data_IF_420963788354
#
_entry.id   IF_420963788354
#
_cell.length_a   1.000
_cell.length_b   1.000
_cell.length_c   1.000
_cell.angle_alpha   90.00
_cell.angle_beta   90.00
_cell.angle_gamma   90.00
#
_symmetry.space_group_name_H-M   'P 1'
#
loop_
_entity.id
_entity.type
_entity.pdbx_description
1 polymer ?
#
# COMPACT_ATOMS: atom_id res chain seq x y z
N UNK A 1 1.84 8.31 27.96
CA UNK A 1 1.06 9.59 27.92
C UNK A 1 0.70 10.28 26.31
N UNK A 2 -0.33 10.20 26.14
CA UNK A 2 -1.09 10.61 24.77
C UNK A 2 -1.03 12.02 24.40
N UNK A 3 0.29 12.47 24.46
CA UNK A 3 0.64 14.09 23.94
C UNK A 3 -0.46 14.75 23.22
N UNK A 4 -0.84 14.48 22.15
CA UNK A 4 -2.07 15.12 21.57
C UNK A 4 -2.90 15.14 22.32
N UNK A 5 -4.00 14.30 23.03
CA UNK A 5 -5.00 14.30 23.73
C UNK A 5 -4.77 15.35 24.66
N UNK A 6 -3.34 15.77 25.41
CA UNK A 6 -3.57 16.72 26.42
C UNK A 6 -2.99 18.24 25.63
N UNK A 7 -2.96 18.04 24.37
CA UNK A 7 -2.52 19.19 23.70
C UNK A 7 -3.88 20.33 22.99
N UNK A 8 -5.07 19.08 22.80
CA UNK A 8 -6.27 19.35 22.23
C UNK A 8 -7.07 20.23 23.82
N UNK A 9 -6.91 20.08 25.05
CA UNK A 9 -7.24 21.00 25.85
C UNK A 9 -6.59 22.67 26.23
N UNK A 10 -5.11 22.68 25.20
CA UNK A 10 -4.61 23.75 25.72
C UNK A 10 -5.71 25.42 25.12
N UNK A 11 -5.58 26.22 25.57
CA UNK A 11 -6.28 27.21 24.94
C UNK A 11 -5.32 27.53 23.43
N UNK A 12 -5.76 27.80 22.48
CA UNK A 12 -5.57 28.34 21.22
C UNK A 12 -4.72 27.21 20.43
N UNK A 13 -4.85 25.82 20.96
CA UNK A 13 -4.90 24.89 19.97
C UNK A 13 -6.34 24.68 18.63
N UNK A 14 -7.10 25.43 18.83
CA UNK A 14 -7.97 25.12 17.71
C UNK A 14 -7.39 26.35 16.62
N UNK A 15 -7.05 27.50 16.90
CA UNK A 15 -6.47 29.13 16.15
C UNK A 15 -4.93 28.18 15.58
N UNK A 16 -4.14 27.77 16.23
CA UNK A 16 -2.98 26.47 15.63
C UNK A 16 -2.92 26.00 14.71
N UNK A 17 -4.26 24.87 14.99
CA UNK A 17 -4.66 23.61 13.78
C UNK A 17 -5.27 24.88 13.01
N UNK A 18 -6.16 25.81 12.82
CA UNK A 18 -6.56 26.73 11.58
C UNK A 18 -5.45 27.47 10.97
N UNK A 19 -4.33 27.83 11.66
CA UNK A 19 -3.39 28.41 11.03
C UNK A 19 -2.50 27.36 9.81
N UNK A 20 -2.55 26.08 10.85
CA UNK A 20 -1.30 25.08 9.72
C UNK A 20 -2.15 24.54 8.61
N UNK A 21 -3.42 24.13 9.08
CA UNK A 21 -4.64 23.75 7.98
C UNK A 21 -4.34 24.95 6.71
N UNK A 22 -4.75 26.52 6.94
CA UNK A 22 -4.22 27.16 5.59
C UNK A 22 -2.64 27.29 5.74
N UNK A 23 -2.22 27.52 6.25
CA UNK A 23 -0.27 26.96 6.00
C UNK A 23 -0.61 25.79 4.71
N UNK A 24 -0.75 24.49 5.02
CA UNK A 24 -1.02 23.73 4.07
C UNK A 24 -1.62 23.58 2.81
N UNK A 25 -2.52 24.27 3.04
CA UNK A 25 -3.93 24.38 1.93
C UNK A 25 -2.90 25.42 1.03
N UNK A 26 -2.36 26.34 1.30
CA UNK A 26 -1.78 27.00 0.41
C UNK A 26 -0.63 26.90 -0.19
N UNK A 27 0.19 26.11 0.70
CA UNK A 27 1.52 25.38 -0.32
C UNK A 27 0.87 23.96 -1.02
N UNK A 28 -0.14 23.26 -1.15
CA UNK A 28 -0.71 21.89 -1.93
C UNK A 28 -1.29 22.88 -3.32
N UNK A 29 -1.83 24.28 -2.94
CA UNK A 29 -2.41 24.86 -4.05
C UNK A 29 -1.49 25.52 -4.68
N UNK A 30 -0.30 25.55 -4.60
CA UNK A 30 0.55 25.88 -5.35
C UNK A 30 0.59 24.94 -6.42
N UNK A 31 0.83 23.38 -6.07
CA UNK A 31 0.92 22.25 -6.87
C UNK A 31 -0.35 22.32 -7.99
N UNK A 32 -1.65 21.86 -7.17
CA UNK A 32 -2.75 21.64 -7.63
C UNK A 32 -3.60 22.80 -8.49
N UNK A 33 -3.31 23.89 -7.78
CA UNK A 33 -3.84 25.02 -8.47
C UNK A 33 -4.12 24.91 -9.79
N UNK A 34 -3.28 24.81 -10.77
CA UNK A 34 -3.18 25.31 -12.32
C UNK A 34 -3.46 24.18 -12.87
N UNK A 35 -3.83 23.17 -12.44
CA UNK A 35 -4.84 21.97 -12.61
C UNK A 35 -6.56 22.25 -12.46
N UNK A 36 -6.87 23.27 -11.97
CA UNK A 36 -8.07 23.23 -11.54
C UNK A 36 -8.73 24.06 -12.73
N UNK A 37 -10.05 23.82 -12.89
CA UNK A 37 -10.60 24.45 -14.47
C UNK A 37 -11.37 25.85 -13.69
N UNK A 38 -11.35 27.02 -14.52
CA UNK A 38 -12.24 28.01 -14.60
C UNK A 38 -12.60 28.65 -13.35
N UNK A 39 -12.97 27.92 -12.08
CA UNK A 39 -13.74 28.15 -10.73
C UNK A 39 -12.77 27.79 -9.72
N UNK A 40 -11.41 28.67 -9.70
CA UNK A 40 -10.52 28.37 -8.84
C UNK A 40 -11.10 28.71 -7.28
N UNK A 41 -12.10 29.46 -6.74
CA UNK A 41 -12.37 29.69 -5.90
C UNK A 41 -12.96 28.57 -5.41
N UNK A 42 -14.25 27.87 -5.87
CA UNK A 42 -14.65 26.77 -5.48
C UNK A 42 -13.99 25.49 -4.97
N UNK A 43 -12.84 25.07 -6.26
CA UNK A 43 -11.65 24.15 -5.99
C UNK A 43 -10.60 24.39 -4.95
N UNK A 44 -10.35 26.13 -4.70
CA UNK A 44 -9.98 26.53 -3.30
C UNK A 44 -10.50 25.86 -2.04
N UNK A 45 -11.65 26.36 -1.94
CA UNK A 45 -12.67 25.85 -0.92
C UNK A 45 -12.63 24.50 -0.56
N UNK A 46 -13.01 23.59 -1.68
CA UNK A 46 -13.06 21.94 -1.33
C UNK A 46 -11.74 21.63 -1.42
N UNK A 47 -10.30 22.30 -1.94
CA UNK A 47 -9.16 21.58 -1.12
C UNK A 47 -9.11 22.03 0.78
N UNK A 48 -9.33 23.27 0.98
CA UNK A 48 -9.03 23.92 2.30
C UNK A 48 -10.30 22.35 3.18
N UNK A 49 -11.39 22.49 2.59
CA UNK A 49 -12.32 21.54 3.50
C UNK A 49 -11.37 19.82 3.80
N UNK A 50 -11.05 19.47 2.44
CA UNK A 50 -10.16 18.16 2.31
C UNK A 50 -8.84 18.49 3.55
N UNK A 51 -8.42 19.25 3.52
CA UNK A 51 -7.07 19.83 4.42
C UNK A 51 -7.59 19.83 5.72
N UNK A 52 -8.74 20.37 6.03
CA UNK A 52 -9.42 20.73 7.46
C UNK A 52 -9.51 18.97 7.98
N UNK A 53 -10.36 18.68 7.08
CA UNK A 53 -11.00 17.05 7.54
C UNK A 53 -9.97 16.25 8.22
N UNK A 54 -8.63 16.24 7.31
CA UNK A 54 -7.65 15.48 7.08
C UNK A 54 -7.08 15.71 8.21
N UNK A 55 -6.43 16.94 8.91
CA UNK A 55 -6.23 17.67 10.00
C UNK A 55 -6.89 17.03 11.04
N UNK A 56 -8.25 17.12 11.17
CA UNK A 56 -9.05 16.91 12.39
C UNK A 56 -9.13 15.14 12.31
N UNK A 57 -9.29 14.53 11.30
CA UNK A 57 -9.11 12.73 11.40
C UNK A 57 -7.62 12.94 11.87
N UNK A 58 -5.95 13.30 12.04
CA UNK A 58 -5.32 12.98 11.78
C UNK A 58 -5.31 13.11 13.65
N UNK A 59 -5.83 14.41 14.00
CA UNK A 59 -5.38 14.59 15.62
C UNK A 59 -6.87 13.57 16.47
N UNK A 60 -7.72 12.84 15.88
CA UNK A 60 -8.22 11.74 16.47
C UNK A 60 -7.57 10.67 16.23
N UNK A 61 -6.61 10.23 15.36
CA UNK A 61 -6.20 9.08 15.26
C UNK A 61 -4.76 9.11 16.27
N UNK A 62 -4.39 10.39 16.19
CA UNK A 62 -3.32 10.56 17.28
C UNK A 62 -3.91 10.80 18.80
N UNK A 63 -5.08 11.24 18.97
CA UNK A 63 -5.84 11.05 20.20
C UNK A 63 -6.18 9.48 20.95
N UNK A 64 -5.62 8.55 20.41
CA UNK A 64 -6.37 7.14 20.64
C UNK A 64 -4.80 6.36 21.26
N UNK A 65 -5.11 5.61 21.97
CA UNK A 65 -4.06 5.20 22.81
C UNK A 65 -3.39 3.58 21.93
N UNK A 66 -4.60 3.56 20.63
CA UNK A 66 -3.78 2.23 20.14
C UNK A 66 -3.84 2.97 18.42
N UNK A 67 -2.78 2.25 17.86
CA UNK A 67 -2.62 2.28 16.12
C UNK A 67 -2.76 0.76 15.73
N UNK A 68 -3.24 0.88 14.61
CA UNK A 68 -3.88 -0.44 13.76
C UNK A 68 -3.07 -0.07 12.43
N UNK A 69 -2.20 -1.12 12.24
CA UNK A 69 -1.48 -1.44 10.83
C UNK A 69 -1.95 -2.70 10.33
N UNK A 70 -2.54 -2.55 9.10
CA UNK A 70 -2.59 -3.15 8.25
C UNK A 70 -1.57 -3.70 7.03
N UNK A 71 -1.15 -4.64 6.58
CA UNK A 71 0.00 -5.12 5.51
C UNK A 71 -0.84 -6.42 5.04
N UNK A 72 -0.61 -6.23 3.70
CA UNK A 72 -0.80 -7.16 2.61
C UNK A 72 0.11 -7.91 2.10
N UNK A 73 0.09 -8.95 2.22
CA UNK A 73 1.34 -9.94 1.71
C UNK A 73 1.99 -9.94 0.15
N UNK A 74 3.02 -8.95 0.11
CA UNK A 74 3.51 -8.89 -1.59
C UNK A 74 3.34 -10.73 -2.17
N UNK A 75 3.15 -10.78 -3.50
CA UNK A 75 4.04 -11.44 -4.39
C UNK A 75 5.29 -12.06 -4.25
N UNK A 76 5.79 -13.06 -3.92
CA UNK A 76 6.94 -13.59 -3.70
C UNK A 76 8.16 -13.22 -2.51
N UNK A 77 6.92 -12.67 -1.71
CA UNK A 77 7.02 -12.40 0.19
C UNK A 77 7.26 -13.95 0.41
N UNK A 78 8.16 -14.08 1.55
CA UNK A 78 8.55 -14.92 2.12
C UNK A 78 7.41 -15.61 2.75
N UNK A 79 6.50 -17.01 2.79
CA UNK A 79 6.06 -17.53 3.75
C UNK A 79 6.11 -17.56 5.83
N UNK A 80 5.69 -16.53 5.86
CA UNK A 80 5.88 -17.22 7.65
C UNK A 80 4.72 -17.08 8.36
N UNK A 81 4.76 -18.39 8.79
CA UNK A 81 3.37 -19.10 9.67
C UNK A 81 3.14 -18.52 11.30
N UNK A 82 4.39 -17.40 11.52
CA UNK A 82 4.48 -16.49 12.52
C UNK A 82 3.15 -15.45 12.35
N UNK A 83 2.74 -15.44 10.87
CA UNK A 83 2.02 -14.02 10.76
C UNK A 83 1.07 -14.59 9.52
N UNK A 84 1.14 -15.55 8.92
CA UNK A 84 0.39 -16.07 7.75
C UNK A 84 -0.34 -17.05 7.50
N UNK A 85 -1.55 -17.81 6.94
CA UNK A 85 -2.11 -18.89 7.06
C UNK A 85 -1.95 -18.83 5.47
N UNK A 86 -1.78 -20.14 5.23
CA UNK A 86 -1.86 -20.67 4.19
C UNK A 86 -3.25 -21.10 3.61
N UNK A 87 -4.44 -20.34 2.39
CA UNK A 87 -5.03 -21.03 2.47
C UNK A 87 -5.53 -22.32 0.83
N UNK A 88 -4.16 -21.98 0.45
CA UNK A 88 -4.13 -22.97 -0.78
C UNK A 88 -4.79 -24.19 -1.03
N UNK A 89 -5.64 -24.82 -1.30
CA UNK A 89 -5.38 -26.90 -1.24
C UNK A 89 -4.98 -27.20 -1.88
N UNK A 90 -3.93 -26.74 -3.10
CA UNK A 90 -3.10 -27.46 -3.49
C UNK A 90 -1.59 -27.96 -2.96
N UNK A 91 -1.13 -27.11 -2.09
CA UNK A 91 0.12 -26.69 -1.53
C UNK A 91 -0.55 -26.93 -0.04
N UNK A 92 -0.01 -28.31 0.51
CA UNK A 92 -0.40 -28.34 2.15
C UNK A 92 0.86 -28.78 2.72
N UNK A 93 0.61 -29.04 4.08
CA UNK A 93 1.52 -29.20 5.05
C UNK A 93 1.48 -29.10 6.06
N UNK A 94 2.80 -29.48 6.95
CA UNK A 94 2.65 -28.49 8.10
C UNK A 94 3.40 -27.04 8.15
N UNK A 95 2.87 -26.01 8.52
CA UNK A 95 3.07 -24.70 8.00
C UNK A 95 4.63 -24.48 8.27
N UNK A 96 5.36 -25.21 9.36
CA UNK A 96 6.68 -24.86 9.61
C UNK A 96 7.65 -25.14 8.39
N UNK A 97 7.21 -26.80 8.26
CA UNK A 97 7.76 -27.25 6.97
C UNK A 97 7.65 -26.31 5.69
N UNK A 98 6.43 -25.91 4.93
CA UNK A 98 6.44 -24.75 3.97
C UNK A 98 7.13 -23.97 4.30
N UNK A 99 7.35 -23.55 5.25
CA UNK A 99 8.33 -21.90 5.63
C UNK A 99 9.50 -22.33 5.49
N UNK A 100 10.05 -24.08 5.72
CA UNK A 100 11.83 -24.38 6.07
C UNK A 100 12.01 -24.46 3.82
N UNK A 101 10.52 -24.78 3.40
CA UNK A 101 10.96 -25.00 2.10
C UNK A 101 10.66 -24.24 0.85
N UNK A 102 10.99 -22.70 1.60
CA UNK A 102 11.11 -21.65 0.63
C UNK A 102 10.04 -21.15 0.56
N UNK A 103 8.62 -21.93 0.32
CA UNK A 103 7.42 -21.62 -0.19
C UNK A 103 7.07 -19.63 -0.06
N UNK A 104 6.52 -19.22 -0.87
CA UNK A 104 6.49 -18.52 -1.04
C UNK A 104 5.05 -17.45 -1.30
N UNK A 105 4.44 -16.68 -0.99
CA UNK A 105 3.23 -16.26 -1.56
C UNK A 105 3.00 -15.95 -2.96
N UNK A 106 2.32 -16.44 -2.97
CA UNK A 106 1.69 -16.11 -4.98
C UNK A 106 0.59 -14.98 -4.46
N UNK A 107 -0.11 -15.15 -3.46
CA UNK A 107 -1.04 -14.12 -3.74
C UNK A 107 -1.90 -13.66 -2.09
N UNK A 108 -1.61 -12.41 -1.74
CA UNK A 108 -2.22 -11.95 -0.24
C UNK A 108 -3.92 -12.16 -0.66
N UNK A 109 -4.63 -12.85 0.36
CA UNK A 109 -5.96 -12.68 0.74
C UNK A 109 -6.41 -11.89 1.28
N UNK A 110 -5.89 -11.58 2.60
CA UNK A 110 -6.68 -10.85 3.82
C UNK A 110 -5.47 -10.46 4.35
N UNK A 111 -5.22 -9.00 4.65
CA UNK A 111 -4.53 -8.45 5.11
C UNK A 111 -3.87 -8.96 6.58
N UNK A 112 -2.25 -9.00 7.18
CA UNK A 112 -1.85 -8.88 8.65
C UNK A 112 -2.28 -7.70 9.46
N UNK A 113 -3.06 -8.26 10.88
CA UNK A 113 -3.58 -6.70 11.21
C UNK A 113 -2.56 -6.99 12.59
N UNK A 114 -1.60 -5.65 13.04
CA UNK A 114 -1.31 -5.38 14.38
C UNK A 114 -1.68 -4.21 14.76
N UNK A 115 -1.71 -4.30 16.05
CA UNK A 115 -2.26 -3.38 17.01
C UNK A 115 -0.61 -2.48 17.93
N UNK A 116 -0.54 -1.67 18.07
CA UNK A 116 0.19 -0.71 18.53
C UNK A 116 -0.10 -0.41 19.91
N UNK A 117 0.08 -0.32 21.25
CA UNK A 117 0.08 0.35 22.25
C UNK A 117 0.52 1.75 22.50
N UNK A 118 0.46 2.86 22.07
CA UNK A 118 1.18 3.62 22.24
C UNK A 118 1.54 4.63 23.81
N UNK A 119 0.76 4.29 24.61
CA UNK A 119 -0.04 4.86 25.91
C UNK A 119 0.46 4.51 26.97
N UNK A 120 1.58 2.99 26.43
CA UNK A 120 2.39 2.34 27.40
C UNK A 120 3.85 2.61 27.17
N UNK A 121 4.93 2.72 28.35
CA UNK A 121 6.28 2.98 28.08
C UNK A 121 6.82 1.74 27.41
N UNK A 122 6.44 0.63 27.29
CA UNK A 122 6.95 -0.83 26.17
C UNK A 122 6.06 -0.46 24.56
N UNK A 123 6.53 -0.71 23.96
CA UNK A 123 6.21 -0.43 22.49
C UNK A 123 5.74 -1.90 22.42
N UNK A 124 4.40 -2.25 22.85
CA UNK A 124 3.82 -3.81 22.80
C UNK A 124 3.22 -3.36 21.34
N UNK A 125 3.61 -3.84 20.49
CA UNK A 125 3.19 -4.24 18.95
C UNK A 125 2.27 -5.73 19.32
N UNK A 126 1.33 -5.94 19.19
CA UNK A 126 0.62 -7.61 19.00
C UNK A 126 -0.19 -7.68 17.72
N UNK A 127 0.01 -8.66 17.60
CA UNK A 127 -0.43 -9.93 16.24
C UNK A 127 -2.21 -9.72 16.57
N UNK A 128 -3.26 -9.18 15.52
CA UNK A 128 -4.41 -9.46 16.30
C UNK A 128 -5.19 -10.01 15.38
N UNK A 129 -4.46 -10.20 13.45
CA UNK A 129 -5.27 -11.19 12.81
C UNK A 129 -3.99 -11.58 11.54
N UNK A 130 -3.84 -12.76 11.49
CA UNK A 130 -2.87 -13.07 10.26
C UNK A 130 -3.76 -13.32 8.98
N UNK A 131 -2.18 -12.71 8.28
CA UNK A 131 -3.04 -12.52 6.75
C UNK A 131 -3.04 -14.04 6.15
N UNK A 132 -4.12 -14.16 5.08
CA UNK A 132 -4.48 -15.25 4.73
C UNK A 132 -3.78 -15.20 3.45
N UNK A 133 -3.08 -16.33 2.90
CA UNK A 133 -2.48 -16.40 1.84
C UNK A 133 -2.54 -17.35 0.70
N UNK A 134 -1.97 -17.25 -0.79
CA UNK A 134 -2.12 -18.59 -1.18
C UNK A 134 -0.24 -19.01 -1.68
N UNK A 135 -0.56 -19.83 -1.89
CA UNK A 135 1.35 -19.95 -1.85
C UNK A 135 1.88 -20.45 -3.36
N UNK A 136 3.26 -20.27 -3.63
CA UNK A 136 4.05 -21.33 -4.75
C UNK A 136 4.99 -21.58 -4.20
N UNK A 137 4.84 -23.11 -4.42
CA UNK A 137 6.14 -23.43 -4.24
C UNK A 137 7.72 -23.13 -4.53
N UNK A 138 8.78 -23.46 -4.14
CA UNK A 138 10.44 -22.99 -4.27
C UNK A 138 10.47 -23.62 -5.47
N UNK A 139 11.27 -23.20 -6.80
CA UNK A 139 11.25 -23.74 -7.68
C UNK A 139 12.36 -25.00 -6.95
N UNK A 140 12.00 -26.38 -7.41
CA UNK A 140 13.06 -27.38 -7.08
C UNK A 140 14.21 -27.05 -7.62
N UNK A 141 15.36 -27.51 -7.31
CA UNK A 141 16.17 -27.59 -8.16
C UNK A 141 16.29 -28.89 -9.33
N UNK A 142 16.23 -28.21 -10.26
CA UNK A 142 15.90 -29.15 -11.55
C UNK A 142 14.84 -28.51 -12.49
N UNK A 143 14.36 -27.30 -12.08
CA UNK A 143 12.95 -26.58 -13.11
C UNK A 143 14.17 -25.45 -13.10
N UNK A 144 14.79 -25.19 -14.38
CA UNK A 144 15.60 -24.28 -14.87
C UNK A 144 13.91 -23.21 -15.65
N UNK A 145 13.74 -22.29 -14.82
CA UNK A 145 13.17 -21.24 -15.11
C UNK A 145 13.47 -20.82 -16.72
N UNK A 146 12.91 -21.94 -17.55
CA UNK A 146 12.88 -21.33 -19.08
C UNK A 146 12.19 -19.63 -19.18
N UNK A 147 12.87 -18.90 -19.00
CA UNK A 147 12.76 -17.73 -19.44
C UNK A 147 11.97 -18.14 -20.95
N UNK A 148 10.82 -17.35 -21.07
CA UNK A 148 10.18 -17.19 -22.16
C UNK A 148 10.69 -16.07 -22.57
N UNK A 149 11.63 -16.62 -23.49
CA UNK A 149 11.87 -15.67 -24.30
C UNK A 149 11.35 -15.35 -25.26
N UNK A 150 10.99 -13.83 -25.16
CA UNK A 150 9.85 -13.63 -26.49
C UNK A 150 10.81 -13.34 -27.47
N UNK A 151 10.57 -14.25 -28.46
CA UNK A 151 11.74 -14.66 -29.82
C UNK A 151 11.95 -12.80 -30.50
N UNK A 152 12.96 -12.98 -30.50
CA UNK A 152 13.76 -11.43 -30.93
C UNK A 152 13.68 -12.17 -32.38
N UNK A 153 12.80 -11.71 -33.21
CA UNK A 153 12.80 -11.85 -34.68
C UNK A 153 11.14 -11.57 -35.54
N UNK A 154 10.38 -10.62 -34.85
CA UNK A 154 8.93 -10.82 -36.37
C UNK A 154 10.12 -10.91 -37.92
N UNK A 155 9.73 -12.27 -38.59
CA UNK A 155 10.11 -12.15 -39.88
C UNK A 155 9.69 -11.24 -40.55
N UNK A 156 10.75 -10.43 -41.07
CA UNK A 156 10.37 -9.00 -42.26
C UNK A 156 9.28 -9.89 -43.38
N UNK A 157 8.00 -9.36 -43.03
CA UNK A 157 6.98 -9.70 -44.75
C UNK A 157 7.87 -8.98 -45.40
N UNK A 158 8.51 -9.77 -46.68
CA UNK A 158 8.45 -9.60 -47.39
C UNK A 158 7.10 -8.85 -48.76
N UNK A 159 7.06 -7.58 -48.70
CA UNK A 159 6.00 -7.00 -49.50
C UNK A 159 6.23 -7.15 -50.70
N UNK A 160 4.89 -7.70 -51.84
CA UNK A 160 5.85 -8.05 -52.85
C UNK A 160 5.72 -6.75 -53.48
N UNK A 161 6.93 -6.66 -54.83
CA UNK A 161 7.05 -5.76 -55.74
C UNK A 161 6.37 -5.64 -56.66
N UNK A 162 5.52 -4.24 -56.61
CA UNK A 162 4.72 -4.18 -57.76
C UNK A 162 5.40 -4.40 -59.27
N UNK A 163 4.61 -5.34 -60.11
CA UNK A 163 5.07 -5.85 -61.60
C UNK A 163 4.60 -4.52 -62.19
N UNK A 164 6.02 -3.96 -62.80
CA UNK A 164 5.65 -2.94 -63.76
C UNK A 164 4.25 -3.49 -65.29
N UNK A 165 3.52 -2.45 -65.22
CA UNK A 165 2.66 -2.06 -65.95
C UNK A 165 3.34 -2.01 -67.49
N UNK A 166 3.30 -3.04 -68.05
CA UNK A 166 3.31 -2.08 -69.93
C UNK A 166 2.36 -2.25 -70.14
N UNK A 167 2.60 -0.88 -71.52
CA UNK A 167 1.66 0.01 -71.89
C UNK A 167 1.33 -0.96 -73.01
#
# INVERSE_FOLDING_TARGET
MNQVKSLKCQPGFGEFCLRRAHEHASKLWHLVGPFTLDSNVQAWSDLCAIIINAQTLSIEMYSVPFEYKTYFSESNEPFDPATMINRDTFITGDPQVLKKDDNKVRLGITPEIRIRNNSAHANYIKLVYMANVLLRPAPKHGEVEVAREMPAEVPEVQVPVPVPVNQ
#
